data_IF_133995501879
#
_entry.id   IF_133995501879
#
_cell.length_a   1.000
_cell.length_b   1.000
_cell.length_c   1.000
_cell.angle_alpha   90.00
_cell.angle_beta   90.00
_cell.angle_gamma   90.00
#
_symmetry.space_group_name_H-M   'P 1'
#
loop_
_entity.id
_entity.type
_entity.pdbx_description
1 polymer ?
2 non-polymer ?
3 water ?
#
# COMPACT_ATOMS: atom_id res chain seq x y z
N UNK A 1 12.38 13.28 7.63
CA UNK A 1 12.22 11.81 7.46
C UNK A 1 13.21 11.09 6.60
N UNK A 2 13.37 9.82 6.96
CA UNK A 2 14.23 8.90 6.27
C UNK A 2 13.60 8.75 4.89
N UNK A 3 14.41 8.48 3.88
CA UNK A 3 13.87 8.30 2.55
C UNK A 3 13.13 6.97 2.56
N UNK A 4 13.66 6.00 3.28
CA UNK A 4 13.00 4.70 3.35
C UNK A 4 11.73 4.74 4.18
N UNK A 5 11.64 5.67 5.12
CA UNK A 5 10.43 5.80 5.93
C UNK A 5 9.35 6.36 5.01
N UNK A 6 9.75 7.29 4.14
CA UNK A 6 8.83 7.91 3.20
C UNK A 6 8.42 6.91 2.12
N UNK A 7 9.40 6.20 1.57
CA UNK A 7 9.14 5.21 0.53
C UNK A 7 8.21 4.15 1.09
N UNK A 8 8.40 3.80 2.35
CA UNK A 8 7.54 2.79 2.95
C UNK A 8 6.11 3.29 3.13
N UNK A 9 5.97 4.56 3.50
CA UNK A 9 4.64 5.13 3.69
C UNK A 9 3.96 5.21 2.33
N UNK A 10 4.76 5.40 1.29
CA UNK A 10 4.25 5.49 -0.07
C UNK A 10 3.63 4.17 -0.50
N UNK A 11 4.14 3.06 0.04
CA UNK A 11 3.60 1.75 -0.30
C UNK A 11 2.11 1.72 0.03
N UNK A 12 1.77 2.26 1.20
CA UNK A 12 0.38 2.31 1.65
C UNK A 12 -0.47 3.17 0.72
N UNK A 13 0.08 4.31 0.31
CA UNK A 13 -0.63 5.20 -0.58
C UNK A 13 -0.81 4.55 -1.95
N UNK A 14 0.28 3.99 -2.48
CA UNK A 14 0.24 3.33 -3.78
C UNK A 14 -0.71 2.13 -3.79
N UNK A 15 -0.74 1.38 -2.70
CA UNK A 15 -1.63 0.22 -2.61
C UNK A 15 -3.08 0.69 -2.72
N UNK A 16 -3.40 1.76 -2.00
CA UNK A 16 -4.74 2.29 -2.04
C UNK A 16 -5.11 2.74 -3.44
N UNK A 17 -4.14 3.31 -4.15
CA UNK A 17 -4.34 3.79 -5.51
C UNK A 17 -4.65 2.63 -6.45
N UNK A 18 -3.91 1.54 -6.30
CA UNK A 18 -4.09 0.36 -7.13
C UNK A 18 -5.50 -0.20 -6.97
N UNK A 19 -5.96 -0.30 -5.73
CA UNK A 19 -7.30 -0.82 -5.45
C UNK A 19 -8.39 0.09 -6.01
N UNK A 20 -8.18 1.39 -5.92
CA UNK A 20 -9.15 2.35 -6.44
C UNK A 20 -9.20 2.27 -7.96
N UNK A 21 -8.04 2.16 -8.59
CA UNK A 21 -7.95 2.08 -10.04
C UNK A 21 -8.46 0.75 -10.59
N UNK A 22 -8.21 -0.34 -9.87
CA UNK A 22 -8.62 -1.66 -10.32
C UNK A 22 -9.79 -2.31 -9.55
N UNK A 23 -10.15 -1.75 -8.40
CA UNK A 23 -11.23 -2.32 -7.59
C UNK A 23 -10.64 -3.43 -6.71
N UNK A 24 -11.49 -4.22 -6.04
CA UNK A 24 -11.08 -5.32 -5.12
C UNK A 24 -10.50 -6.59 -5.71
N UNK A 25 -10.17 -6.57 -6.98
CA UNK A 25 -9.70 -7.76 -7.66
C UNK A 25 -8.19 -7.73 -7.77
N UNK A 26 -7.63 -6.75 -7.07
CA UNK A 26 -6.21 -6.50 -7.08
C UNK A 26 -5.90 -5.94 -5.71
N UNK A 27 -6.60 -6.44 -4.70
CA UNK A 27 -6.40 -5.91 -3.37
C UNK A 27 -5.57 -6.72 -2.39
N UNK A 28 -5.07 -7.87 -2.81
CA UNK A 28 -4.26 -8.67 -1.91
C UNK A 28 -2.78 -8.62 -2.27
N UNK A 29 -2.00 -8.03 -1.36
CA UNK A 29 -0.56 -7.88 -1.55
C UNK A 29 0.16 -9.19 -1.25
N UNK A 30 1.03 -9.60 -2.16
CA UNK A 30 1.79 -10.83 -1.96
C UNK A 30 3.14 -10.49 -1.34
N UNK A 31 3.70 -9.35 -1.73
CA UNK A 31 4.98 -8.92 -1.19
C UNK A 31 5.30 -7.49 -1.58
N UNK A 32 6.26 -6.92 -0.87
CA UNK A 32 6.69 -5.55 -1.12
C UNK A 32 8.12 -5.42 -0.65
N UNK A 33 8.74 -4.33 -1.07
CA UNK A 33 10.09 -4.04 -0.64
C UNK A 33 10.36 -2.59 -0.93
N UNK A 34 11.28 -2.06 -0.15
CA UNK A 34 11.69 -0.68 -0.23
C UNK A 34 13.20 -0.70 -0.21
N UNK A 35 13.80 0.05 -1.13
CA UNK A 35 15.25 0.13 -1.22
C UNK A 35 15.56 1.57 -1.58
N UNK A 36 15.96 2.35 -0.59
CA UNK A 36 16.26 3.74 -0.84
C UNK A 36 14.99 4.48 -1.20
N UNK A 37 14.99 5.14 -2.36
CA UNK A 37 13.84 5.90 -2.81
C UNK A 37 12.91 5.09 -3.71
N UNK A 38 13.13 3.78 -3.78
CA UNK A 38 12.31 2.93 -4.63
C UNK A 38 11.55 1.86 -3.88
N UNK A 39 10.37 1.55 -4.40
CA UNK A 39 9.55 0.53 -3.79
C UNK A 39 8.87 -0.32 -4.84
N UNK A 40 8.49 -1.52 -4.44
CA UNK A 40 7.80 -2.44 -5.33
C UNK A 40 6.66 -3.06 -4.56
N UNK A 41 5.49 -3.02 -5.18
CA UNK A 41 4.29 -3.58 -4.60
C UNK A 41 3.80 -4.65 -5.56
N UNK A 42 3.58 -5.86 -5.04
CA UNK A 42 3.10 -6.93 -5.88
C UNK A 42 1.79 -7.44 -5.31
N UNK A 43 0.76 -7.46 -6.13
CA UNK A 43 -0.55 -7.91 -5.69
C UNK A 43 -1.15 -8.95 -6.61
N UNK A 44 -2.09 -9.70 -6.06
CA UNK A 44 -2.81 -10.71 -6.80
C UNK A 44 -3.73 -9.91 -7.70
N UNK A 45 -3.81 -10.27 -8.97
CA UNK A 45 -4.69 -9.56 -9.88
C UNK A 45 -5.49 -10.59 -10.66
N UNK A 46 -6.81 -10.56 -10.49
CA UNK A 46 -7.72 -11.49 -11.15
C UNK A 46 -7.92 -11.15 -12.62
N UNK A 47 -7.72 -9.89 -12.95
CA UNK A 47 -7.90 -9.45 -14.32
C UNK A 47 -6.77 -8.56 -14.82
N UNK A 48 -6.54 -8.59 -16.13
CA UNK A 48 -5.54 -7.73 -16.73
C UNK A 48 -6.31 -6.42 -16.73
N UNK A 49 -5.65 -5.30 -16.50
CA UNK A 49 -6.38 -4.04 -16.50
C UNK A 49 -6.17 -3.27 -17.80
N UNK A 50 -7.03 -2.29 -18.05
CA UNK A 50 -6.94 -1.51 -19.27
C UNK A 50 -5.73 -0.57 -19.35
N UNK A 51 -5.53 -0.02 -20.54
CA UNK A 51 -4.44 0.90 -20.87
C UNK A 51 -4.37 2.19 -20.05
N UNK A 52 -5.43 2.52 -19.33
CA UNK A 52 -5.45 3.74 -18.54
C UNK A 52 -5.00 3.54 -17.09
N UNK A 53 -5.06 2.30 -16.63
CA UNK A 53 -4.70 1.93 -15.26
C UNK A 53 -3.39 2.49 -14.70
N UNK A 54 -2.29 2.26 -15.40
CA UNK A 54 -0.97 2.73 -14.97
C UNK A 54 -1.02 4.22 -14.62
N UNK A 55 -1.48 5.03 -15.57
CA UNK A 55 -1.58 6.47 -15.36
C UNK A 55 -2.58 6.80 -14.27
N UNK A 56 -3.68 6.06 -14.22
CA UNK A 56 -4.71 6.29 -13.20
C UNK A 56 -4.12 6.08 -11.81
N UNK A 57 -3.33 5.02 -11.66
CA UNK A 57 -2.70 4.71 -10.39
C UNK A 57 -1.76 5.81 -9.93
N UNK A 58 -0.96 6.32 -10.85
CA UNK A 58 -0.02 7.38 -10.51
C UNK A 58 -0.76 8.65 -10.12
N UNK A 59 -1.81 8.98 -10.87
CA UNK A 59 -2.60 10.18 -10.59
C UNK A 59 -3.27 10.08 -9.22
N UNK A 60 -3.87 8.93 -8.95
CA UNK A 60 -4.54 8.71 -7.67
C UNK A 60 -3.57 8.77 -6.50
N UNK A 61 -2.40 8.18 -6.67
CA UNK A 61 -1.39 8.17 -5.62
C UNK A 61 -0.95 9.59 -5.26
N UNK A 62 -0.66 10.39 -6.28
CA UNK A 62 -0.23 11.76 -6.05
C UNK A 62 -1.34 12.65 -5.52
N UNK A 63 -2.58 12.35 -5.88
CA UNK A 63 -3.70 13.14 -5.40
C UNK A 63 -3.81 12.93 -3.89
N UNK A 64 -3.64 11.68 -3.46
CA UNK A 64 -3.70 11.37 -2.04
C UNK A 64 -2.56 12.07 -1.33
N UNK A 65 -1.43 12.22 -2.02
CA UNK A 65 -0.28 12.89 -1.41
C UNK A 65 -0.54 14.37 -1.14
N UNK A 66 -1.07 15.11 -2.11
CA UNK A 66 -1.35 16.54 -1.90
C UNK A 66 -2.49 16.74 -0.93
N UNK A 67 -3.30 15.71 -0.75
CA UNK A 67 -4.41 15.82 0.16
C UNK A 67 -3.81 15.98 1.54
N UNK A 68 -2.60 15.46 1.69
CA UNK A 68 -1.87 15.49 2.94
C UNK A 68 -2.75 14.91 4.02
N UNK A 69 -3.26 13.71 3.74
CA UNK A 69 -4.13 13.00 4.67
C UNK A 69 -3.30 12.44 5.81
N UNK A 70 -3.92 12.28 6.99
CA UNK A 70 -3.18 11.74 8.12
C UNK A 70 -3.03 10.23 7.96
N UNK A 71 -1.88 9.71 8.37
CA UNK A 71 -1.63 8.28 8.30
C UNK A 71 -1.84 7.81 9.73
N UNK A 72 -3.06 7.37 10.02
CA UNK A 72 -3.43 6.92 11.35
C UNK A 72 -2.85 5.59 11.77
N UNK A 73 -2.74 5.42 13.08
CA UNK A 73 -2.22 4.20 13.66
C UNK A 73 -3.12 3.73 14.80
N UNK A 74 -3.48 2.46 14.77
CA UNK A 74 -4.29 1.87 15.81
C UNK A 74 -3.51 0.67 16.32
N UNK A 75 -3.11 0.71 17.58
CA UNK A 75 -2.40 -0.42 18.16
C UNK A 75 -3.46 -1.09 19.02
N UNK A 76 -4.06 -2.15 18.47
CA UNK A 76 -5.14 -2.87 19.14
C UNK A 76 -4.94 -4.36 19.34
N UNK A 77 -5.76 -4.97 20.21
CA UNK A 77 -5.68 -6.41 20.48
C UNK A 77 -6.05 -7.01 19.14
N UNK A 78 -5.45 -8.14 18.80
CA UNK A 78 -5.72 -8.76 17.51
C UNK A 78 -7.20 -9.01 17.19
N UNK A 79 -7.94 -9.57 18.14
CA UNK A 79 -9.36 -9.85 17.93
C UNK A 79 -10.16 -8.58 17.62
N UNK A 80 -9.87 -7.50 18.34
CA UNK A 80 -10.57 -6.24 18.12
C UNK A 80 -10.21 -5.68 16.75
N UNK A 81 -8.94 -5.82 16.38
CA UNK A 81 -8.46 -5.34 15.09
C UNK A 81 -9.16 -6.08 13.96
N UNK A 82 -9.28 -7.40 14.10
CA UNK A 82 -9.92 -8.20 13.07
C UNK A 82 -11.40 -7.85 12.92
N UNK A 83 -12.05 -7.54 14.03
CA UNK A 83 -13.46 -7.16 14.00
C UNK A 83 -13.62 -5.83 13.30
N UNK A 84 -12.76 -4.89 13.68
CA UNK A 84 -12.79 -3.54 13.14
C UNK A 84 -12.35 -3.42 11.69
N UNK A 85 -11.35 -4.20 11.29
CA UNK A 85 -10.83 -4.11 9.93
C UNK A 85 -10.97 -5.34 9.05
N UNK A 86 -11.20 -6.50 9.65
CA UNK A 86 -11.34 -7.71 8.86
C UNK A 86 -10.01 -8.17 8.28
N UNK A 87 -10.07 -9.20 7.45
CA UNK A 87 -8.89 -9.77 6.81
C UNK A 87 -8.15 -8.75 5.94
N UNK A 88 -8.85 -7.69 5.54
CA UNK A 88 -8.31 -6.63 4.70
C UNK A 88 -6.97 -6.05 5.15
N UNK A 89 -6.74 -6.02 6.46
CA UNK A 89 -5.51 -5.44 6.96
C UNK A 89 -4.28 -6.33 6.85
N UNK A 90 -4.47 -7.58 6.45
CA UNK A 90 -3.34 -8.50 6.32
C UNK A 90 -2.85 -8.58 4.88
N UNK A 91 -1.60 -8.99 4.74
CA UNK A 91 -1.00 -9.18 3.44
C UNK A 91 -0.94 -10.69 3.37
N UNK A 92 -0.51 -11.24 2.24
CA UNK A 92 -0.48 -12.69 2.15
C UNK A 92 0.72 -13.40 2.77
N UNK A 93 1.03 -13.06 4.02
CA UNK A 93 2.09 -13.74 4.77
C UNK A 93 1.41 -14.10 6.07
N UNK A 94 1.98 -15.04 6.83
CA UNK A 94 1.30 -15.36 8.07
C UNK A 94 1.81 -14.48 9.20
N UNK A 95 0.91 -14.09 10.10
CA UNK A 95 1.29 -13.32 11.28
C UNK A 95 1.22 -14.21 12.52
N UNK A 96 2.37 -14.70 12.97
CA UNK A 96 2.42 -15.63 14.08
C UNK A 96 1.28 -15.48 15.07
N UNK A 97 0.69 -16.62 15.40
CA UNK A 97 -0.41 -16.66 16.35
C UNK A 97 -0.08 -16.06 17.71
N UNK A 98 1.20 -15.96 18.07
CA UNK A 98 1.53 -15.39 19.38
C UNK A 98 1.50 -13.87 19.41
N UNK A 99 1.35 -13.26 18.24
CA UNK A 99 1.25 -11.80 18.16
C UNK A 99 -0.20 -11.50 18.51
N UNK A 100 -0.45 -11.08 19.75
CA UNK A 100 -1.82 -10.79 20.17
C UNK A 100 -2.18 -9.30 20.05
N UNK A 101 -1.20 -8.47 19.71
CA UNK A 101 -1.44 -7.04 19.55
C UNK A 101 -0.84 -6.56 18.24
N UNK A 102 -1.67 -5.87 17.45
CA UNK A 102 -1.25 -5.38 16.15
C UNK A 102 -1.24 -3.87 16.02
N UNK A 103 -0.32 -3.39 15.20
CA UNK A 103 -0.23 -1.97 14.93
C UNK A 103 -0.84 -1.91 13.56
N UNK A 104 -1.93 -1.18 13.38
CA UNK A 104 -2.43 -1.17 12.01
C UNK A 104 -2.52 0.29 11.48
N UNK A 105 -2.05 0.40 10.26
CA UNK A 105 -2.00 1.64 9.53
C UNK A 105 -3.27 1.86 8.74
N UNK A 106 -3.84 3.04 8.92
CA UNK A 106 -5.06 3.39 8.23
C UNK A 106 -5.02 4.74 7.54
N UNK A 107 -5.30 4.73 6.24
CA UNK A 107 -5.39 5.96 5.49
C UNK A 107 -6.87 5.87 5.13
N UNK A 108 -7.68 6.62 5.86
CA UNK A 108 -9.13 6.61 5.69
C UNK A 108 -9.64 6.44 4.26
N UNK A 109 -10.47 5.42 4.09
CA UNK A 109 -11.07 5.06 2.81
C UNK A 109 -10.04 4.98 1.70
N UNK A 110 -8.91 4.37 2.01
CA UNK A 110 -7.84 4.24 1.04
C UNK A 110 -7.06 2.95 1.26
N UNK A 111 -6.59 2.76 2.49
CA UNK A 111 -5.80 1.59 2.81
C UNK A 111 -5.78 1.25 4.29
N UNK A 112 -5.77 -0.05 4.59
CA UNK A 112 -5.70 -0.53 5.96
C UNK A 112 -4.70 -1.67 5.94
N UNK A 113 -3.67 -1.57 6.78
CA UNK A 113 -2.67 -2.61 6.79
C UNK A 113 -1.96 -2.79 8.12
N UNK A 114 -1.90 -4.03 8.57
CA UNK A 114 -1.21 -4.36 9.81
C UNK A 114 0.26 -4.21 9.47
N UNK A 115 0.92 -3.24 10.09
CA UNK A 115 2.34 -3.00 9.83
C UNK A 115 3.02 -2.37 11.04
N UNK A 116 4.19 -2.89 11.40
CA UNK A 116 4.92 -2.37 12.56
C UNK A 116 6.08 -1.43 12.25
N UNK A 117 6.12 -0.90 11.04
CA UNK A 117 7.20 0.00 10.65
C UNK A 117 6.88 1.47 10.93
N UNK A 118 7.90 2.32 10.79
CA UNK A 118 7.73 3.75 11.01
C UNK A 118 7.08 4.34 9.77
N UNK A 119 6.26 5.37 9.96
CA UNK A 119 5.61 6.02 8.84
C UNK A 119 5.65 7.53 9.02
N UNK A 120 5.34 8.24 7.95
CA UNK A 120 5.29 9.69 8.01
C UNK A 120 3.96 9.94 8.70
N UNK A 121 3.79 11.11 9.29
CA UNK A 121 2.54 11.41 9.99
C UNK A 121 1.40 11.70 9.02
N UNK A 122 1.72 12.21 7.84
CA UNK A 122 0.72 12.52 6.83
C UNK A 122 1.25 12.14 5.44
N UNK A 123 0.35 12.00 4.47
CA UNK A 123 0.74 11.62 3.11
C UNK A 123 1.53 12.68 2.36
N UNK A 124 1.37 13.95 2.74
CA UNK A 124 2.08 15.01 2.06
C UNK A 124 3.59 14.91 2.19
N UNK A 125 4.05 14.33 3.29
CA UNK A 125 5.48 14.19 3.55
C UNK A 125 6.18 13.19 2.63
N UNK A 126 5.39 12.45 1.86
CA UNK A 126 5.91 11.46 0.92
C UNK A 126 6.50 12.13 -0.31
N UNK A 127 5.85 13.19 -0.78
CA UNK A 127 6.33 13.89 -1.96
C UNK A 127 5.84 13.21 -3.23
N UNK A 128 6.17 13.77 -4.41
CA UNK A 128 5.75 13.20 -5.68
C UNK A 128 6.09 11.72 -5.83
N UNK A 129 5.10 10.95 -6.28
CA UNK A 129 5.30 9.53 -6.49
C UNK A 129 5.30 9.30 -7.98
N UNK A 130 6.28 8.52 -8.41
CA UNK A 130 6.45 8.22 -9.80
C UNK A 130 6.43 6.72 -10.01
N UNK A 131 5.54 6.28 -10.88
CA UNK A 131 5.42 4.86 -11.18
C UNK A 131 6.12 4.64 -12.52
N UNK A 132 7.33 4.10 -12.50
CA UNK A 132 8.03 3.89 -13.76
C UNK A 132 7.74 2.53 -14.38
N UNK A 133 7.11 1.64 -13.62
CA UNK A 133 6.79 0.35 -14.20
C UNK A 133 5.66 -0.41 -13.54
N UNK A 134 4.85 -0.99 -14.41
CA UNK A 134 3.71 -1.79 -14.01
C UNK A 134 3.81 -3.01 -14.92
N UNK A 135 3.94 -4.18 -14.31
CA UNK A 135 4.07 -5.42 -15.04
C UNK A 135 3.00 -6.41 -14.64
N UNK A 136 2.16 -6.81 -15.59
CA UNK A 136 1.15 -7.79 -15.27
C UNK A 136 1.66 -9.10 -15.83
N UNK A 137 1.71 -10.10 -14.96
CA UNK A 137 2.17 -11.41 -15.34
C UNK A 137 0.95 -12.30 -15.41
N UNK A 138 0.36 -12.34 -16.59
CA UNK A 138 -0.85 -13.10 -16.85
C UNK A 138 -1.02 -14.47 -16.18
N UNK A 139 -0.16 -15.42 -16.53
CA UNK A 139 -0.23 -16.78 -15.99
C UNK A 139 -0.14 -16.94 -14.47
N UNK A 140 0.55 -16.03 -13.79
CA UNK A 140 0.67 -16.11 -12.34
C UNK A 140 -0.40 -15.25 -11.67
N UNK A 141 -1.07 -14.43 -12.46
CA UNK A 141 -2.10 -13.57 -11.92
C UNK A 141 -1.47 -12.66 -10.89
N UNK A 142 -0.37 -12.02 -11.28
CA UNK A 142 0.35 -11.11 -10.41
C UNK A 142 0.56 -9.76 -11.07
N UNK A 143 0.48 -8.70 -10.27
CA UNK A 143 0.65 -7.34 -10.77
C UNK A 143 1.72 -6.62 -9.95
N UNK A 144 2.76 -6.16 -10.64
CA UNK A 144 3.85 -5.45 -9.98
C UNK A 144 3.79 -3.95 -10.24
N UNK A 145 3.88 -3.16 -9.18
CA UNK A 145 3.87 -1.72 -9.30
C UNK A 145 5.21 -1.21 -8.80
N UNK A 146 6.04 -0.70 -9.71
CA UNK A 146 7.34 -0.17 -9.32
C UNK A 146 7.23 1.33 -9.28
N UNK A 147 7.62 1.93 -8.17
CA UNK A 147 7.55 3.38 -8.05
C UNK A 147 8.77 3.94 -7.35
N UNK A 148 8.91 5.26 -7.40
CA UNK A 148 10.03 5.91 -6.74
C UNK A 148 9.71 7.32 -6.28
N UNK A 149 10.39 7.71 -5.21
CA UNK A 149 10.23 9.01 -4.60
C UNK A 149 11.43 9.90 -4.92
N UNK A 150 11.33 11.15 -4.49
CA UNK A 150 12.39 12.12 -4.67
C UNK A 150 13.14 12.19 -3.35
N UNK A 151 14.47 12.17 -3.42
CA UNK A 151 15.30 12.23 -2.23
C UNK A 151 15.50 13.68 -1.81
X LIG B 1 3.46 0.14 6.85
#
# INVERSE_FOLDING_TARGET
YSIEVRTHSALHVVKGAVVKAAGSAAKWTTSTYVKGNKGVLIVKAALELDKWAWAAMEALANEKVKENAPIKIYELPREEAEKMFGEDMYDLFPVPEDVRILKVVVIEDWNVNACNKEHTKTTGEIGPIKIRKVRFRKSKGLLEIHFELLELEHHHHHH
ZN ZN
#
